data_IF_611786243089
#
_entry.id   IF_611786243089
#
_cell.length_a   1.000
_cell.length_b   1.000
_cell.length_c   1.000
_cell.angle_alpha   90.00
_cell.angle_beta   90.00
_cell.angle_gamma   90.00
#
_symmetry.space_group_name_H-M   'P 1'
#
loop_
_entity.id
_entity.type
_entity.pdbx_description
1 polymer ?
#
# COMPACT_ATOMS: atom_id res chain seq x y z
N UNK A 1 12.23 -57.70 -0.75
CA UNK A 1 10.93 -57.10 -1.60
C UNK A 1 9.76 -56.04 -1.27
N UNK A 2 9.49 -54.85 -1.36
CA UNK A 2 10.16 -54.18 -2.03
C UNK A 2 10.48 -53.08 -1.69
N UNK A 3 11.03 -52.08 -2.06
CA UNK A 3 11.89 -51.10 -1.73
C UNK A 3 11.15 -49.96 -2.69
N UNK A 4 10.85 -48.92 -2.46
CA UNK A 4 10.63 -47.66 -2.80
C UNK A 4 10.91 -46.52 -2.13
N UNK A 5 11.84 -46.24 -1.67
CA UNK A 5 11.98 -44.77 -1.35
C UNK A 5 12.24 -43.84 -2.92
N UNK A 6 11.49 -43.12 -2.96
CA UNK A 6 11.15 -41.99 -3.94
C UNK A 6 12.09 -40.76 -3.83
N UNK A 7 13.55 -41.30 -3.85
CA UNK A 7 14.25 -39.57 -4.13
C UNK A 7 13.70 -38.82 -4.79
N UNK A 8 12.45 -37.46 -4.47
CA UNK A 8 12.69 -36.03 -4.87
C UNK A 8 13.63 -35.81 -4.25
N UNK A 9 15.09 -35.58 -4.78
CA UNK A 9 15.58 -34.41 -4.53
C UNK A 9 15.18 -33.22 -5.60
N UNK A 10 14.51 -32.33 -4.85
CA UNK A 10 13.96 -31.22 -5.54
C UNK A 10 15.48 -30.56 -5.73
N UNK A 11 16.09 -30.17 -6.46
CA UNK A 11 17.45 -29.14 -6.38
C UNK A 11 17.19 -27.62 -5.97
N UNK A 12 17.34 -27.51 -5.03
CA UNK A 12 16.67 -25.92 -5.08
C UNK A 12 18.12 -25.18 -5.42
N UNK A 13 17.57 -24.58 -6.46
CA UNK A 13 18.36 -23.84 -7.56
C UNK A 13 19.55 -22.68 -6.84
N UNK A 14 20.92 -23.13 -6.27
CA UNK A 14 21.74 -22.14 -5.44
C UNK A 14 21.58 -21.51 -5.98
N UNK A 15 21.39 -20.05 -6.11
CA UNK A 15 21.79 -18.78 -7.08
C UNK A 15 22.78 -18.01 -5.84
N UNK A 16 24.21 -18.44 -6.11
CA UNK A 16 24.95 -17.86 -5.13
C UNK A 16 25.31 -16.30 -5.79
N UNK A 17 24.94 -15.42 -4.77
CA UNK A 17 24.92 -13.84 -4.68
C UNK A 17 26.64 -13.37 -4.69
N UNK A 18 27.47 -13.25 -5.35
CA UNK A 18 28.67 -12.78 -5.39
C UNK A 18 28.49 -11.08 -5.22
N UNK A 19 28.82 -10.58 -3.87
CA UNK A 19 29.54 -9.38 -3.63
C UNK A 19 30.70 -8.83 -4.17
N UNK A 20 31.48 -7.72 -4.00
CA UNK A 20 32.50 -7.16 -3.69
C UNK A 20 33.25 -7.64 -3.05
N UNK A 21 34.45 -8.47 -4.14
CA UNK A 21 35.28 -9.28 -3.59
C UNK A 21 36.44 -8.43 -3.03
N UNK A 22 37.35 -9.00 -2.06
CA UNK A 22 38.77 -8.60 -1.71
C UNK A 22 39.50 -9.56 -1.72
N UNK A 23 40.76 -9.11 -2.52
CA UNK A 23 41.66 -10.30 -1.66
C UNK A 23 42.39 -10.55 -0.45
N UNK A 24 42.35 -11.33 -0.37
CA UNK A 24 43.58 -12.02 1.35
C UNK A 24 44.88 -11.03 1.23
N UNK A 25 45.13 -11.23 -0.14
CA UNK A 25 46.77 -10.13 -0.14
C UNK A 25 46.36 -8.56 -0.18
N UNK A 26 45.45 -8.09 -0.52
CA UNK A 26 44.92 -6.98 -0.14
C UNK A 26 44.70 -6.68 1.37
N UNK A 27 43.89 -7.42 2.08
CA UNK A 27 43.75 -7.13 3.73
C UNK A 27 45.42 -7.28 4.08
N UNK A 28 46.05 -8.18 3.58
CA UNK A 28 47.21 -8.05 4.20
C UNK A 28 48.45 -7.13 4.23
N UNK A 29 47.89 -6.56 2.89
CA UNK A 29 48.85 -5.39 2.74
C UNK A 29 48.35 -4.03 4.00
N UNK A 30 47.70 -4.12 4.61
CA UNK A 30 46.77 -3.24 5.29
C UNK A 30 45.78 -4.00 6.05
N UNK A 31 46.50 -4.27 7.24
CA UNK A 31 45.94 -5.20 8.60
C UNK A 31 45.18 -4.14 9.49
N UNK A 32 45.49 -3.49 9.56
CA UNK A 32 44.66 -2.59 10.64
C UNK A 32 43.31 -2.12 10.24
N UNK A 33 43.38 -1.71 8.82
CA UNK A 33 42.58 -1.31 8.17
C UNK A 33 41.18 -2.38 8.10
N UNK A 34 41.48 -3.64 8.39
CA UNK A 34 40.41 -4.97 7.92
C UNK A 34 40.43 -5.53 9.10
N UNK A 35 41.37 -6.01 9.87
CA UNK A 35 41.94 -6.69 11.50
C UNK A 35 41.22 -6.00 12.51
N UNK A 36 40.82 -6.67 13.06
CA UNK A 36 40.57 -6.01 14.20
C UNK A 36 41.41 -6.74 15.68
N UNK A 37 42.53 -6.38 16.42
CA UNK A 37 43.36 -7.93 16.91
C UNK A 37 43.36 -8.70 16.68
N UNK A 38 44.15 -8.33 14.99
CA UNK A 38 44.51 -9.73 14.28
C UNK A 38 43.18 -11.03 13.94
N UNK A 39 41.71 -10.53 13.88
CA UNK A 39 40.39 -11.30 13.78
C UNK A 39 40.01 -10.25 12.56
N UNK A 40 39.60 -10.75 11.20
CA UNK A 40 38.67 -10.15 10.65
C UNK A 40 37.06 -10.54 10.75
N UNK A 41 36.46 -9.49 11.53
CA UNK A 41 35.36 -9.17 11.40
C UNK A 41 34.35 -9.12 10.37
N UNK A 42 33.66 -9.87 10.19
CA UNK A 42 32.50 -9.48 8.74
C UNK A 42 31.30 -9.04 9.89
N UNK A 43 30.77 -8.25 9.19
CA UNK A 43 29.19 -7.43 9.83
C UNK A 43 28.29 -7.91 8.33
N UNK A 44 27.07 -8.58 8.32
CA UNK A 44 26.43 -9.00 7.11
C UNK A 44 25.17 -8.91 7.95
N UNK A 45 24.24 -8.12 6.68
CA UNK A 45 22.59 -8.44 7.19
C UNK A 45 21.80 -8.45 5.91
N UNK A 46 20.55 -9.38 6.16
CA UNK A 46 19.53 -9.62 4.77
C UNK A 46 18.65 -8.87 5.19
N UNK A 47 18.38 -8.27 3.84
CA UNK A 47 16.79 -7.42 3.88
C UNK A 47 15.98 -8.02 3.35
N UNK A 48 14.47 -8.27 3.14
CA UNK A 48 13.86 -8.77 2.34
C UNK A 48 13.06 -7.89 1.45
N UNK A 49 13.07 -7.12 0.77
CA UNK A 49 12.80 -6.20 -0.15
C UNK A 49 10.99 -6.33 -0.53
N UNK A 50 11.12 -7.72 -0.51
CA UNK A 50 9.21 -8.11 -1.19
C UNK A 50 9.38 -9.49 -0.75
N UNK A 51 7.95 -9.99 -0.69
CA UNK A 51 7.61 -11.61 -0.34
C UNK A 51 6.25 -11.81 -1.26
N UNK A 52 6.11 -13.26 -1.58
CA UNK A 52 4.97 -13.54 -2.12
C UNK A 52 4.20 -14.60 -0.90
N UNK A 53 2.78 -14.23 -0.62
CA UNK A 53 2.55 -14.98 -0.02
C UNK A 53 1.15 -15.76 -0.41
N UNK A 54 -0.02 -16.70 0.15
CA UNK A 54 -1.04 -17.72 -0.19
C UNK A 54 -1.15 -16.90 -1.01
N UNK A 55 -1.64 -15.59 -1.20
CA UNK A 55 -2.78 -14.96 -2.06
C UNK A 55 -1.99 -14.98 -3.69
N UNK A 56 -0.93 -15.25 -3.50
CA UNK A 56 0.12 -15.51 -4.96
C UNK A 56 0.42 -13.98 -5.38
N UNK A 57 -0.07 -12.87 -4.49
CA UNK A 57 0.52 -11.68 -4.75
C UNK A 57 1.57 -11.37 -4.33
N UNK A 58 2.83 -10.34 -5.42
CA UNK A 58 4.16 -9.49 -4.21
C UNK A 58 3.69 -8.73 -3.51
N UNK A 59 4.12 -8.23 -2.72
CA UNK A 59 3.79 -7.86 -1.82
C UNK A 59 5.18 -6.87 -1.26
N UNK A 60 5.34 -5.48 -1.57
CA UNK A 60 6.39 -4.48 -0.39
C UNK A 60 6.78 -5.01 1.15
N UNK A 61 8.31 -5.36 1.46
CA UNK A 61 8.17 -5.39 3.05
C UNK A 61 8.01 -4.28 3.50
N UNK A 62 6.92 -3.63 4.26
CA UNK A 62 6.73 -2.44 4.54
C UNK A 62 7.15 -2.40 5.98
N UNK A 63 7.37 -3.38 6.51
CA UNK A 63 7.52 -3.72 8.08
C UNK A 63 8.66 -4.01 8.45
N UNK A 64 9.82 -4.36 8.16
CA UNK A 64 10.92 -4.23 8.63
C UNK A 64 11.96 -3.44 8.20
N UNK A 65 12.47 -2.51 9.59
CA UNK A 65 13.48 -1.92 9.22
C UNK A 65 14.60 -2.09 8.37
N UNK A 66 15.37 -1.53 7.71
CA UNK A 66 16.20 -1.58 6.63
C UNK A 66 17.51 -2.07 7.64
N UNK A 67 18.09 -3.06 6.67
CA UNK A 67 19.62 -3.52 7.77
C UNK A 67 20.68 -2.77 6.85
N UNK A 68 21.03 -1.64 7.50
CA UNK A 68 22.49 -0.37 7.43
C UNK A 68 22.60 0.09 5.90
N UNK A 69 21.08 0.09 5.01
CA UNK A 69 21.21 1.08 4.06
C UNK A 69 21.34 2.57 4.45
N UNK A 70 22.28 2.91 4.07
CA UNK A 70 22.05 4.82 3.56
C UNK A 70 21.14 4.74 2.81
N UNK A 71 19.49 5.16 3.12
CA UNK A 71 18.97 5.59 2.02
C UNK A 71 18.41 6.83 2.06
N UNK A 72 19.17 8.14 1.79
CA UNK A 72 18.65 9.40 2.48
C UNK A 72 17.35 9.86 2.23
N UNK A 73 16.60 8.86 2.04
CA UNK A 73 15.11 9.65 1.43
C UNK A 73 13.85 8.16 1.91
N UNK A 74 14.29 8.07 2.97
CA UNK A 74 13.01 6.73 3.74
C UNK A 74 12.64 7.55 4.88
N UNK A 75 11.13 7.10 5.19
CA UNK A 75 10.31 7.40 6.44
C UNK A 75 9.58 6.32 6.89
N UNK A 76 9.67 6.72 8.23
CA UNK A 76 8.86 5.76 9.10
C UNK A 76 7.67 6.52 9.71
N UNK A 77 6.62 5.81 9.15
CA UNK A 77 5.30 6.30 9.84
C UNK A 77 5.04 5.21 10.70
N UNK A 78 4.75 6.05 11.93
CA UNK A 78 4.52 5.64 13.12
C UNK A 78 3.46 6.10 13.66
N UNK A 79 2.20 5.03 14.04
CA UNK A 79 0.90 4.98 14.69
C UNK A 79 0.93 5.00 16.45
N UNK A 80 -0.04 5.42 17.16
CA UNK A 80 0.25 6.28 18.41
C UNK A 80 0.06 4.84 19.32
N UNK A 81 0.24 3.37 18.62
CA UNK A 81 0.28 2.52 19.13
C UNK A 81 1.79 1.61 19.06
N UNK A 82 2.83 2.44 18.26
CA UNK A 82 3.91 2.23 18.11
C UNK A 82 4.22 1.34 17.01
N UNK A 83 3.42 1.01 16.22
CA UNK A 83 3.14 0.42 14.66
C UNK A 83 4.40 1.25 13.72
N UNK A 84 5.12 0.29 13.05
CA UNK A 84 5.99 1.06 12.27
C UNK A 84 5.81 0.56 10.88
N UNK A 85 5.71 1.74 9.68
CA UNK A 85 6.00 1.22 8.35
C UNK A 85 6.93 1.96 7.65
N UNK A 86 7.88 1.67 7.22
CA UNK A 86 8.75 2.02 5.87
C UNK A 86 8.36 2.14 4.54
N UNK A 87 9.11 3.83 4.30
CA UNK A 87 8.44 3.55 2.75
C UNK A 87 10.00 5.09 2.00
N UNK A 88 9.84 4.90 0.61
CA UNK A 88 10.63 5.83 0.59
C UNK A 88 9.74 7.27 -0.06
N UNK A 89 10.19 8.27 0.55
CA UNK A 89 9.51 9.39 0.46
C UNK A 89 9.62 10.14 -0.99
N UNK A 90 10.27 9.54 -2.15
CA UNK A 90 10.13 10.15 -3.17
C UNK A 90 8.62 9.08 -3.55
N UNK A 91 8.38 8.39 -3.72
CA UNK A 91 7.11 6.77 -3.97
C UNK A 91 5.91 7.83 -3.57
N UNK A 92 6.29 8.08 -1.84
CA UNK A 92 5.04 9.16 -1.19
C UNK A 92 4.62 10.85 -1.67
N UNK A 93 5.54 10.97 -2.60
CA UNK A 93 5.44 12.71 -2.63
C UNK A 93 4.74 12.23 -4.41
N UNK A 94 5.27 11.30 -4.95
CA UNK A 94 4.65 10.93 -6.45
C UNK A 94 3.07 10.80 -6.25
N UNK A 95 2.80 9.73 -5.67
CA UNK A 95 1.49 9.46 -5.47
C UNK A 95 0.50 9.82 -4.29
N UNK A 96 1.22 10.71 -3.41
CA UNK A 96 0.46 11.44 -2.16
C UNK A 96 0.35 12.96 -2.38
N UNK A 97 -0.70 13.61 -2.45
CA UNK A 97 -0.67 14.58 -2.37
C UNK A 97 -0.38 15.30 -0.43
N UNK A 98 -0.81 14.62 -0.06
CA UNK A 98 -1.23 15.11 1.30
C UNK A 98 0.68 14.78 1.90
N UNK A 99 1.71 13.53 1.34
CA UNK A 99 2.85 13.22 1.93
C UNK A 99 3.49 14.28 0.79
N UNK A 100 3.20 14.98 -0.69
CA UNK A 100 4.28 15.94 -1.21
C UNK A 100 3.90 17.81 -0.62
N UNK A 101 2.85 17.07 0.31
CA UNK A 101 2.72 19.25 1.02
C UNK A 101 3.69 18.89 2.17
N UNK A 102 3.78 17.56 2.86
CA UNK A 102 4.65 17.35 3.80
C UNK A 102 5.67 17.23 3.95
N UNK A 103 6.53 16.71 2.94
CA UNK A 103 7.38 17.02 1.90
C UNK A 103 8.27 18.20 1.18
N UNK A 104 7.80 19.20 1.48
CA UNK A 104 8.06 20.45 0.78
C UNK A 104 9.50 20.53 1.21
N UNK A 105 10.54 21.25 0.51
CA UNK A 105 12.12 21.18 0.79
C UNK A 105 11.75 22.61 1.90
N UNK A 106 11.15 23.33 1.99
CA UNK A 106 10.58 24.53 2.74
C UNK A 106 9.75 24.17 4.20
N UNK A 107 10.03 22.94 4.40
CA UNK A 107 9.12 22.63 5.63
C UNK A 107 10.21 22.08 6.50
N UNK A 108 10.73 21.84 7.96
CA UNK A 108 11.35 21.30 8.53
C UNK A 108 11.32 19.57 8.88
N UNK A 109 10.01 18.95 8.60
CA UNK A 109 9.66 18.22 8.23
C UNK A 109 10.62 17.29 6.98
N UNK A 110 10.83 17.96 6.06
CA UNK A 110 11.59 17.42 4.62
C UNK A 110 12.46 16.44 5.00
N UNK A 111 13.43 17.09 6.55
CA UNK A 111 14.76 16.39 6.67
C UNK A 111 14.48 15.18 7.59
N UNK A 112 13.23 15.15 8.39
CA UNK A 112 12.79 14.44 9.08
C UNK A 112 12.92 12.95 8.60
N UNK A 113 13.70 12.04 9.24
CA UNK A 113 13.44 10.20 8.74
C UNK A 113 12.25 10.01 9.30
N UNK A 114 11.35 10.31 10.22
CA UNK A 114 10.10 9.96 10.84
C UNK A 114 8.70 10.68 10.88
N UNK A 115 7.50 10.64 10.38
CA UNK A 115 6.33 11.04 10.26
C UNK A 115 5.49 10.12 10.89
N UNK A 116 5.04 10.97 12.28
CA UNK A 116 4.14 10.49 13.26
C UNK A 116 2.71 10.94 12.40
N UNK A 117 1.87 9.31 12.29
CA UNK A 117 0.56 9.54 12.01
C UNK A 117 -0.57 8.95 13.15
N UNK A 118 -1.38 10.40 13.40
CA UNK A 118 -2.40 10.12 14.96
C UNK A 118 -3.09 8.78 14.64
N UNK A 119 -4.07 8.62 15.67
CA UNK A 119 -4.66 7.22 16.03
C UNK A 119 -5.89 7.28 14.93
N UNK A 120 -6.13 8.69 13.97
CA UNK A 120 -7.11 7.89 12.90
C UNK A 120 -6.58 7.15 11.65
N UNK A 121 -5.67 7.02 11.50
CA UNK A 121 -4.93 5.91 10.59
C UNK A 121 -4.61 5.00 11.66
N UNK A 122 -5.00 3.80 11.00
CA UNK A 122 -4.90 2.16 11.59
C UNK A 122 -3.66 2.01 10.37
N UNK A 123 -2.66 0.65 11.41
CA UNK A 123 -1.75 0.52 10.54
C UNK A 123 -1.68 -0.34 9.46
N UNK A 124 -2.68 -1.36 9.63
CA UNK A 124 -3.05 -2.03 8.53
C UNK A 124 -4.35 -1.75 7.19
N UNK A 125 -4.54 -0.51 7.23
CA UNK A 125 -5.35 0.15 5.89
C UNK A 125 -3.77 1.24 5.80
N UNK A 126 -3.07 1.63 6.31
CA UNK A 126 -2.32 2.44 5.50
C UNK A 126 -1.69 1.62 4.76
N UNK A 127 -0.76 0.11 5.54
CA UNK A 127 -0.11 -0.38 4.92
C UNK A 127 -0.97 -1.03 3.17
N UNK A 128 -2.20 -1.11 3.36
CA UNK A 128 -3.02 -1.17 2.25
C UNK A 128 -2.78 -0.58 0.95
N UNK A 129 -3.27 1.01 1.48
CA UNK A 129 -2.75 1.95 1.21
C UNK A 129 -1.42 1.99 0.51
N UNK A 130 -0.59 1.87 1.03
CA UNK A 130 1.01 2.00 0.73
C UNK A 130 0.98 0.95 -0.55
N UNK A 131 0.92 -0.42 -0.48
CA UNK A 131 1.15 -1.38 -1.20
C UNK A 131 0.19 -1.08 -2.29
N UNK A 132 -0.93 -0.89 -2.68
CA UNK A 132 -1.81 -0.36 -3.61
C UNK A 132 -1.51 0.67 -4.62
N UNK A 133 -1.04 1.67 -3.64
CA UNK A 133 -0.27 3.09 -3.90
C UNK A 133 0.99 2.45 -4.65
N UNK A 134 1.59 1.67 -4.57
CA UNK A 134 2.93 1.07 -5.38
C UNK A 134 2.76 -0.28 -6.07
N UNK A 135 1.66 -0.12 -6.81
CA UNK A 135 1.20 -1.17 -7.67
C UNK A 135 0.83 -2.71 -7.43
N UNK A 136 0.81 -2.65 -6.37
CA UNK A 136 0.58 -3.73 -6.07
C UNK A 136 -1.57 -4.08 -5.83
N UNK A 137 -1.75 -5.14 -6.62
CA UNK A 137 -3.32 -5.61 -6.71
C UNK A 137 -3.75 -6.19 -5.94
N UNK A 138 -4.08 -5.76 -4.46
CA UNK A 138 -4.70 -6.84 -3.49
C UNK A 138 -6.10 -7.38 -3.86
N UNK A 139 -6.19 -8.58 -3.84
CA UNK A 139 -7.42 -9.30 -3.70
C UNK A 139 -8.31 -8.86 -2.87
N UNK A 140 -9.96 -8.12 -3.08
CA UNK A 140 -10.74 -8.35 -1.85
C UNK A 140 -11.61 -8.92 -2.08
N UNK A 141 -11.79 -10.44 -2.91
CA UNK A 141 -12.46 -11.20 -3.18
C UNK A 141 -12.88 -12.48 -1.80
N UNK A 142 -11.63 -12.29 -0.62
CA UNK A 142 -11.63 -13.25 0.35
C UNK A 142 -11.22 -12.54 1.30
N UNK A 143 -11.84 -11.36 1.48
CA UNK A 143 -11.86 -10.46 2.53
C UNK A 143 -12.85 -9.34 2.95
N UNK A 144 -13.02 -9.50 4.23
CA UNK A 144 -14.38 -8.37 4.52
C UNK A 144 -14.62 -7.47 3.49
N UNK A 145 -15.55 -7.02 3.31
CA UNK A 145 -15.47 -5.88 2.17
C UNK A 145 -15.61 -4.83 2.94
N UNK A 146 -15.80 -4.61 4.26
CA UNK A 146 -15.47 -3.75 4.84
C UNK A 146 -14.38 -2.92 5.09
N UNK A 147 -13.26 -3.99 4.84
CA UNK A 147 -11.68 -3.35 4.42
C UNK A 147 -11.56 -2.50 3.31
N UNK A 148 -12.36 -2.67 1.83
CA UNK A 148 -12.30 -1.81 1.18
C UNK A 148 -12.67 -0.30 1.46
N UNK A 149 -13.70 -0.20 2.42
CA UNK A 149 -14.85 1.02 3.08
C UNK A 149 -13.61 1.61 3.64
N UNK A 150 -12.45 1.02 4.29
CA UNK A 150 -11.67 1.27 5.75
C UNK A 150 -10.37 2.49 4.80
N UNK A 151 -9.98 0.78 3.48
CA UNK A 151 -8.75 1.38 2.93
C UNK A 151 -8.85 2.75 1.91
N UNK A 152 -10.22 2.90 1.37
CA UNK A 152 -11.02 4.08 0.65
C UNK A 152 -10.55 5.40 1.70
N UNK A 153 -11.23 5.39 2.70
CA UNK A 153 -11.27 6.45 4.03
C UNK A 153 -9.58 6.93 4.38
N UNK A 154 -8.89 6.28 4.31
CA UNK A 154 -7.84 6.13 4.15
C UNK A 154 -6.72 6.60 3.82
N UNK A 155 -7.16 6.34 2.07
CA UNK A 155 -6.60 6.71 0.90
C UNK A 155 -6.82 7.85 0.48
N UNK A 156 -8.16 8.30 1.11
CA UNK A 156 -8.83 10.10 1.07
C UNK A 156 -8.15 10.67 1.38
N UNK A 157 -8.13 10.07 3.12
CA UNK A 157 -7.28 10.84 4.13
C UNK A 157 -6.23 11.42 3.87
N UNK A 158 -5.27 10.37 3.18
CA UNK A 158 -4.08 10.61 2.81
C UNK A 158 -3.89 11.01 1.45
N UNK A 159 -5.12 11.43 0.35
CA UNK A 159 -5.01 11.87 -0.80
C UNK A 159 -4.29 10.46 -1.68
N UNK A 160 -4.17 9.81 -1.81
CA UNK A 160 -3.56 8.75 -2.65
C UNK A 160 -4.50 8.24 -3.82
N UNK A 161 -4.98 9.14 -5.04
CA UNK A 161 -6.51 8.84 -6.09
C UNK A 161 -5.79 7.48 -7.04
N UNK A 162 -4.91 7.14 -6.87
CA UNK A 162 -4.64 6.36 -6.84
C UNK A 162 -4.98 4.85 -6.96
N UNK A 163 -4.82 4.92 -5.17
CA UNK A 163 -5.62 3.98 -4.14
C UNK A 163 -7.04 3.76 -4.95
N UNK A 164 -7.89 5.31 -4.61
CA UNK A 164 -8.93 5.41 -4.50
C UNK A 164 -9.25 4.78 -5.49
N UNK A 165 -9.00 5.29 -6.74
CA UNK A 165 -9.34 4.82 -8.60
C UNK A 165 -9.59 3.24 -8.38
N UNK A 166 -8.58 2.58 -7.46
CA UNK A 166 -8.20 1.17 -7.82
C UNK A 166 -9.57 0.19 -6.92
N UNK A 167 -9.68 1.28 -5.58
CA UNK A 167 -10.71 0.64 -4.87
C UNK A 167 -12.28 0.54 -5.13
N UNK A 168 -12.12 2.05 -6.26
CA UNK A 168 -13.64 2.23 -6.86
C UNK A 168 -13.87 1.35 -7.91
N UNK A 169 -13.03 0.60 -8.56
CA UNK A 169 -12.96 -0.74 -9.77
C UNK A 169 -13.48 -1.65 -9.18
N UNK A 170 -12.66 -2.07 -7.70
CA UNK A 170 -12.93 -3.47 -6.87
C UNK A 170 -14.50 -3.52 -6.56
N UNK A 171 -15.06 -2.13 -6.01
CA UNK A 171 -16.24 -2.08 -5.38
C UNK A 171 -17.32 -1.97 -7.04
N UNK A 172 -16.61 -2.04 -8.16
CA UNK A 172 -17.92 -2.08 -9.16
C UNK A 172 -17.78 -3.82 -9.37
N UNK A 173 -16.22 -4.03 -9.20
CA UNK A 173 -16.84 -5.82 -9.31
C UNK A 173 -17.64 -6.52 -8.37
N UNK A 174 -17.28 -5.80 -7.07
CA UNK A 174 -18.52 -6.42 -6.17
C UNK A 174 -19.55 -5.79 -5.82
N UNK A 175 -20.54 -5.10 -7.09
CA UNK A 175 -21.35 -4.21 -6.79
C UNK A 175 -22.90 -5.27 -7.35
N UNK A 176 -22.60 -6.33 -6.68
CA UNK A 176 -23.96 -7.55 -6.65
C UNK A 176 -23.98 -8.08 -5.29
N UNK A 177 -23.47 -7.79 -4.20
CA UNK A 177 -22.94 -8.03 -2.82
C UNK A 177 -23.67 -7.35 -2.05
N UNK A 178 -23.82 -7.41 -0.84
CA UNK A 178 -24.74 -7.15 0.71
C UNK A 178 -24.45 -5.96 0.70
N UNK A 179 -22.99 -5.31 0.33
CA UNK A 179 -22.34 -4.10 0.74
C UNK A 179 -22.43 -2.66 -0.58
N UNK A 180 -23.59 -3.13 -0.92
CA UNK A 180 -23.97 -1.79 -1.98
C UNK A 180 -24.52 -0.50 -1.23
N UNK A 181 -25.46 -0.41 -0.10
CA UNK A 181 -25.23 0.35 0.05
C UNK A 181 -24.59 1.43 0.48
N UNK A 182 -23.39 0.41 1.53
CA UNK A 182 -22.41 0.80 2.14
C UNK A 182 -21.23 1.83 0.98
N UNK A 183 -20.66 0.80 -0.23
CA UNK A 183 -20.18 1.24 -1.08
C UNK A 183 -21.09 2.78 -1.81
N UNK A 184 -22.35 2.60 -2.07
CA UNK A 184 -22.65 3.70 -2.69
C UNK A 184 -23.06 5.00 -1.33
N UNK A 185 -23.22 5.03 -0.66
CA UNK A 185 -22.62 6.00 0.52
C UNK A 185 -21.10 6.24 0.58
N UNK A 186 -20.33 5.44 0.53
CA UNK A 186 -18.84 5.79 0.36
C UNK A 186 -18.09 6.74 -0.83
N UNK A 187 -18.96 5.84 -2.36
CA UNK A 187 -18.88 7.06 -3.35
C UNK A 187 -19.65 8.04 -3.00
N UNK A 188 -20.20 8.22 -2.86
CA UNK A 188 -21.00 9.55 -2.54
C UNK A 188 -19.87 10.56 -1.96
N UNK A 189 -19.68 10.24 -0.49
CA UNK A 189 -18.73 10.97 0.00
C UNK A 189 -17.41 11.66 -0.01
N UNK A 190 -17.03 10.21 -0.73
CA UNK A 190 -15.28 11.05 -1.46
C UNK A 190 -15.04 10.68 -3.01
N UNK A 191 -16.74 11.17 -3.87
CA UNK A 191 -16.89 11.50 -4.82
C UNK A 191 -16.15 10.70 -6.45
N UNK A 192 -16.33 9.25 -5.73
CA UNK A 192 -16.36 7.80 -6.64
C UNK A 192 -17.29 7.67 -7.50
N UNK A 193 -16.93 8.71 -8.99
CA UNK A 193 -17.75 9.00 -9.87
C UNK A 193 -17.87 7.58 -10.65
N UNK A 194 -17.77 6.64 -10.49
CA UNK A 194 -17.07 5.87 -11.96
C UNK A 194 -17.81 4.49 -11.08
N UNK A 195 -18.03 4.46 -9.52
CA UNK A 195 -19.20 3.94 -9.06
C UNK A 195 -20.25 4.29 -8.93
N UNK A 196 -20.87 5.33 -8.74
CA UNK A 196 -21.95 5.78 -8.75
C UNK A 196 -22.84 5.72 -9.61
N UNK A 197 -21.82 6.07 -11.27
CA UNK A 197 -22.09 5.90 -12.51
C UNK A 197 -22.64 4.52 -13.06
N UNK A 198 -22.23 3.37 -12.54
CA UNK A 198 -22.11 1.73 -12.56
C UNK A 198 -23.67 1.26 -11.96
N UNK A 199 -23.90 2.10 -10.46
CA UNK A 199 -25.11 1.54 -9.82
C UNK A 199 -26.46 2.47 -10.78
N UNK A 200 -25.96 3.78 -11.01
CA UNK A 200 -27.15 4.38 -11.91
C UNK A 200 -27.11 3.78 -12.98
N UNK A 201 -26.46 3.07 -13.71
CA UNK A 201 -26.78 2.12 -14.75
C UNK A 201 -27.24 1.13 -14.74
N UNK A 202 -27.36 -0.12 -13.70
CA UNK A 202 -27.66 -1.16 -13.30
C UNK A 202 -29.27 -1.02 -13.36
N UNK A 203 -29.81 0.63 -12.90
CA UNK A 203 -31.17 0.41 -12.72
C UNK A 203 -31.59 0.28 -11.14
N UNK A 204 -30.28 0.29 -10.40
CA UNK A 204 -30.44 -0.28 -8.79
C UNK A 204 -31.17 1.01 -7.82
N UNK A 205 -31.64 0.88 -7.00
CA UNK A 205 -33.13 1.83 -6.36
C UNK A 205 -31.71 2.67 -5.72
N UNK A 206 -32.09 4.08 -5.98
CA UNK A 206 -31.19 5.14 -5.03
C UNK A 206 -32.17 5.57 -4.56
N UNK A 207 -33.36 5.12 -4.01
CA UNK A 207 -34.14 5.15 -2.43
C UNK A 207 -33.10 5.27 -1.10
N UNK A 208 -31.62 4.66 -1.21
CA UNK A 208 -30.66 4.57 -0.27
C UNK A 208 -30.02 6.39 -0.39
N UNK A 209 -29.99 7.01 -1.36
CA UNK A 209 -29.26 8.29 -0.88
C UNK A 209 -30.13 8.96 0.19
N UNK A 210 -29.35 8.96 1.35
CA UNK A 210 -30.11 10.11 2.71
C UNK A 210 -29.63 11.41 2.35
N UNK A 211 -29.97 12.15 3.13
CA UNK A 211 -30.44 13.40 2.83
C UNK A 211 -29.23 13.89 3.78
N UNK A 212 -28.63 13.59 4.37
CA UNK A 212 -27.24 13.50 4.80
C UNK A 212 -26.41 13.05 3.70
N UNK A 213 -26.65 12.24 2.96
CA UNK A 213 -24.92 12.27 1.95
C UNK A 213 -25.72 13.12 0.69
N UNK A 214 -26.82 13.30 0.59
CA UNK A 214 -26.73 14.64 -0.35
C UNK A 214 -25.85 15.75 0.12
N UNK A 215 -25.82 16.59 0.97
CA UNK A 215 -25.07 17.46 1.97
C UNK A 215 -23.52 17.50 1.74
N UNK A 216 -23.11 16.18 1.44
CA UNK A 216 -21.66 15.53 1.21
C UNK A 216 -21.42 15.43 -0.53
N UNK A 217 -22.57 15.14 -1.20
CA UNK A 217 -22.24 15.09 -3.24
C UNK A 217 -21.45 16.03 -3.47
N UNK A 218 -20.31 15.99 -4.21
CA UNK A 218 -19.69 16.86 -5.04
C UNK A 218 -20.37 17.20 -6.16
N UNK A 219 -20.05 18.84 -6.90
CA UNK A 219 -21.11 18.50 -7.81
C UNK A 219 -21.01 17.80 -9.40
N UNK A 220 -20.26 17.09 -9.55
CA UNK A 220 -20.13 16.07 -10.27
C UNK A 220 -20.81 15.03 -10.35
N UNK A 221 -21.51 14.50 -8.81
CA UNK A 221 -21.87 13.60 -8.06
C UNK A 221 -22.96 13.75 -8.58
N UNK A 222 -23.91 14.86 -8.13
CA UNK A 222 -25.29 15.83 -8.00
C UNK A 222 -25.98 15.55 -9.74
N UNK A 223 -24.73 16.13 -10.43
CA UNK A 223 -25.16 16.31 -11.57
C UNK A 223 -25.20 14.62 -12.79
N UNK A 224 -24.60 13.95 -12.13
CA UNK A 224 -24.55 11.96 -12.72
C UNK A 224 -26.03 12.31 -11.89
N UNK A 225 -26.14 11.99 -10.92
CA UNK A 225 -27.62 11.57 -9.93
C UNK A 225 -29.07 12.26 -10.94
N UNK A 226 -29.04 13.25 -10.80
CA UNK A 226 -29.83 13.97 -11.11
C UNK A 226 -30.19 14.66 -13.14
N UNK A 227 -29.51 13.66 -13.89
CA UNK A 227 -29.28 13.52 -15.15
C UNK A 227 -29.84 12.31 -15.56
N UNK A 228 -29.65 11.04 -14.40
CA UNK A 228 -30.40 10.29 -14.81
C UNK A 228 -31.87 9.93 -14.12
N UNK A 229 -32.02 11.16 -12.96
CA UNK A 229 -33.68 11.07 -12.88
C UNK A 229 -34.64 12.01 -13.68
N UNK A 230 -33.72 12.99 -14.51
CA UNK A 230 -34.53 13.95 -15.71
C UNK A 230 -34.53 12.54 -16.59
N UNK A 231 -33.30 11.97 -16.85
CA UNK A 231 -33.93 11.10 -18.35
C UNK A 231 -35.33 10.20 -17.83
N UNK A 232 -35.70 9.79 -16.52
CA UNK A 232 -36.45 8.51 -16.59
C UNK A 232 -37.81 9.76 -16.58
N UNK A 233 -38.32 10.97 -16.23
CA UNK A 233 -39.30 11.85 -15.85
C UNK A 233 -40.13 12.21 -17.55
N UNK A 234 -39.54 11.45 -18.65
CA UNK A 234 -40.17 11.60 -20.27
C UNK A 234 -40.07 10.40 -20.32
#
# INVERSE_FOLDING_TARGET
MYSSHGNVREAANEIVFCGPYVKISEIMKRPNRWLRDGALMIEYGIHLDAYHFQDRIWKFNLRDNWFNVCQKLDIKLENDDGLELFCSKKILRFHSKYFASKFRPSDRRFYLKELPLNTSFQVDYTDSVLQIGHGVRLSFSDVDHSDIIEIVRTAEKLKFRNVSRYCEQQMIVLSGTSYYDDFLTMAIRHNLNHYVAHVLRMNESMKIIREEDIQHMSRNTMILIMSKFMKNSF
#
